data_IF_645745652952
#
_entry.id   IF_645745652952
#
_cell.length_a   1.000
_cell.length_b   1.000
_cell.length_c   1.000
_cell.angle_alpha   90.00
_cell.angle_beta   90.00
_cell.angle_gamma   90.00
#
_symmetry.space_group_name_H-M   'P 1'
#
loop_
_entity.id
_entity.type
_entity.pdbx_description
1 polymer ?
#
# COMPACT_ATOMS: atom_id res chain seq x y z
N UNK A 1 2.29 4.15 -2.39
CA UNK A 1 1.70 3.71 -3.69
C UNK A 1 2.92 4.44 -4.94
N UNK A 2 4.07 4.32 -4.80
CA UNK A 2 4.44 5.05 -5.98
C UNK A 2 3.54 4.49 -7.27
N UNK A 3 3.38 3.43 -7.53
CA UNK A 3 2.56 2.74 -8.42
C UNK A 3 1.33 3.19 -8.84
N UNK A 4 0.79 3.32 -8.08
CA UNK A 4 -0.51 3.90 -8.11
C UNK A 4 -1.04 5.04 -7.70
N UNK A 5 0.04 5.81 -7.45
CA UNK A 5 -0.21 7.55 -7.07
C UNK A 5 -0.93 8.04 -5.66
N UNK A 6 -1.22 6.61 -4.82
CA UNK A 6 -2.30 6.96 -3.79
C UNK A 6 -1.76 6.36 -2.42
N UNK A 7 -2.08 7.26 -1.58
CA UNK A 7 -1.33 7.25 -0.47
C UNK A 7 -1.92 6.41 0.77
N UNK A 8 -1.41 5.97 1.67
CA UNK A 8 -2.20 4.86 2.60
C UNK A 8 -3.15 6.06 3.49
N UNK A 9 -3.64 5.26 4.24
CA UNK A 9 -4.52 6.09 5.20
C UNK A 9 -3.53 6.10 6.59
N UNK A 10 -2.70 5.20 6.78
CA UNK A 10 -2.08 5.26 8.17
C UNK A 10 -1.12 4.48 8.19
N UNK A 11 -0.33 4.37 8.99
CA UNK A 11 1.32 3.55 9.18
C UNK A 11 0.75 2.40 10.62
N UNK A 12 1.54 1.52 10.36
CA UNK A 12 1.05 0.00 11.31
C UNK A 12 1.57 0.58 12.87
N UNK A 13 2.26 1.93 13.12
CA UNK A 13 2.37 2.45 14.07
C UNK A 13 0.98 3.30 15.01
N UNK A 14 0.07 3.48 13.72
CA UNK A 14 -1.46 4.28 14.21
C UNK A 14 -2.18 3.16 14.37
N UNK A 15 -2.16 2.23 13.64
CA UNK A 15 -2.70 0.88 14.01
C UNK A 15 -3.09 0.45 15.30
N UNK A 16 -1.58 0.36 15.77
CA UNK A 16 -1.40 -0.42 17.24
C UNK A 16 -2.17 0.79 18.52
N UNK A 17 -1.46 2.08 18.04
CA UNK A 17 -2.27 3.37 18.79
C UNK A 17 -4.07 3.08 18.87
N UNK A 18 -4.63 2.84 17.66
CA UNK A 18 -6.10 2.90 17.42
C UNK A 18 -6.45 1.49 18.62
N UNK A 19 -5.98 0.31 18.40
CA UNK A 19 -6.17 -1.01 18.91
C UNK A 19 -6.28 -0.84 20.60
N UNK A 20 -4.72 -0.38 20.95
CA UNK A 20 -4.94 0.30 22.14
C UNK A 20 -5.89 1.36 22.73
N UNK A 21 -6.65 2.09 22.09
CA UNK A 21 -7.55 3.11 22.09
C UNK A 21 -9.06 2.50 22.09
N UNK A 22 -8.98 1.03 21.65
CA UNK A 22 -10.53 0.64 21.63
C UNK A 22 -10.86 1.13 20.23
N UNK A 23 -10.37 1.85 19.01
CA UNK A 23 -11.07 2.84 18.01
C UNK A 23 -10.81 1.22 17.12
N UNK A 24 -11.80 0.19 17.05
CA UNK A 24 -11.42 -0.73 15.99
C UNK A 24 -11.98 -0.65 15.16
N UNK A 25 -13.01 -0.09 14.50
CA UNK A 25 -13.56 0.10 13.20
C UNK A 25 -11.87 1.03 12.38
N UNK A 26 -11.51 1.97 12.99
CA UNK A 26 -9.95 2.07 12.30
C UNK A 26 -9.29 1.38 12.49
N UNK A 27 -8.75 0.45 13.16
CA UNK A 27 -8.17 -0.83 12.62
C UNK A 27 -8.54 -1.41 11.59
N UNK A 28 -9.75 -1.46 11.04
CA UNK A 28 -10.51 -2.22 10.28
C UNK A 28 -10.29 -1.29 9.01
N UNK A 29 -10.82 -0.53 9.17
CA UNK A 29 -10.83 0.46 8.17
C UNK A 29 -9.04 0.38 7.28
N UNK A 30 -8.10 0.71 8.11
CA UNK A 30 -6.68 0.36 8.06
C UNK A 30 -6.54 -0.61 7.25
N UNK A 31 -6.47 -2.09 8.08
CA UNK A 31 -6.07 -3.13 7.35
C UNK A 31 -6.92 -3.57 6.38
N UNK A 32 -8.13 -3.33 5.75
CA UNK A 32 -8.57 -3.14 4.34
C UNK A 32 -8.04 -2.58 3.48
N UNK A 33 -7.72 -1.50 3.89
CA UNK A 33 -7.22 -0.44 3.03
C UNK A 33 -5.77 -1.37 2.04
N UNK A 34 -4.79 -1.55 3.30
CA UNK A 34 -3.58 -2.62 2.57
C UNK A 34 -3.49 -3.44 2.21
N UNK A 35 -5.01 -4.19 2.01
CA UNK A 35 -4.82 -5.52 1.37
C UNK A 35 -5.52 -4.93 -0.22
N UNK A 36 -6.45 -3.84 0.04
CA UNK A 36 -6.96 -3.55 -1.45
C UNK A 36 -6.20 -2.43 -2.14
N UNK A 37 -5.00 -2.29 -1.81
CA UNK A 37 -3.76 -1.51 -2.01
C UNK A 37 -2.91 -2.52 -2.48
N UNK A 38 -2.80 -3.68 -2.16
CA UNK A 38 -1.76 -4.57 -2.44
C UNK A 38 -2.16 -5.83 -3.45
N UNK A 39 -3.85 -5.81 -3.62
CA UNK A 39 -4.53 -6.21 -4.89
C UNK A 39 -4.15 -5.50 -6.05
N UNK A 40 -4.63 -4.06 -5.58
CA UNK A 40 -4.48 -3.12 -7.05
C UNK A 40 -3.21 -3.15 -7.69
N UNK A 41 -1.77 -2.40 -6.63
CA UNK A 41 -0.98 -3.46 -7.06
C UNK A 41 -0.07 -4.25 -7.96
N UNK A 42 -0.19 -5.43 -7.24
CA UNK A 42 -0.17 -6.49 -8.00
C UNK A 42 -1.08 -6.55 -9.52
N UNK A 43 -2.31 -6.64 -9.89
CA UNK A 43 -3.17 -6.58 -10.86
C UNK A 43 -2.09 -5.24 -11.98
N UNK A 44 -1.87 -4.52 -11.20
CA UNK A 44 -1.38 -3.58 -12.18
C UNK A 44 0.24 -3.63 -13.22
N UNK A 45 0.45 -4.87 -11.69
CA UNK A 45 2.08 -5.26 -12.12
C UNK A 45 1.90 -6.24 -13.34
N UNK A 46 0.77 -7.08 -12.84
CA UNK A 46 0.45 -8.05 -13.42
C UNK A 46 0.42 -7.85 -14.72
N UNK A 47 -0.86 -6.54 -15.34
CA UNK A 47 -1.09 -5.93 -16.68
C UNK A 47 0.62 -5.77 -17.00
N UNK A 48 1.22 -4.49 -16.74
CA UNK A 48 2.23 -3.71 -16.75
C UNK A 48 3.56 -4.41 -16.86
N UNK A 49 3.62 -5.59 -16.50
CA UNK A 49 5.04 -6.04 -16.25
C UNK A 49 5.90 -5.84 -15.49
N UNK A 50 5.61 -4.19 -14.46
CA UNK A 50 6.13 -3.77 -13.88
C UNK A 50 5.93 -3.30 -12.79
N UNK A 51 6.32 -2.42 -11.61
CA UNK A 51 5.59 -1.99 -10.61
C UNK A 51 6.88 -0.27 -10.43
N UNK A 52 6.61 0.57 -8.78
CA UNK A 52 7.34 1.54 -9.04
C UNK A 52 7.31 1.49 -7.64
N UNK A 53 8.63 1.57 -7.26
CA UNK A 53 9.40 1.90 -5.43
C UNK A 53 9.78 3.53 -5.95
N UNK A 54 9.86 3.90 -4.19
CA UNK A 54 10.15 5.07 -4.09
C UNK A 54 11.00 5.16 -2.59
N UNK A 55 12.65 4.97 -2.79
CA UNK A 55 13.15 4.86 -1.84
C UNK A 55 13.25 5.77 -0.62
N UNK A 56 13.47 6.81 -1.99
CA UNK A 56 13.69 8.11 -0.62
C UNK A 56 12.79 9.39 -1.38
N UNK A 57 12.11 10.77 -1.14
CA UNK A 57 11.12 11.27 -1.47
C UNK A 57 11.75 12.15 -2.60
N UNK A 58 11.16 11.48 -3.68
CA UNK A 58 10.97 12.47 -5.23
C UNK A 58 12.15 11.22 -6.44
N UNK A 59 12.47 10.45 -5.56
CA UNK A 59 13.22 9.49 -6.25
C UNK A 59 12.15 8.34 -7.03
N UNK A 60 11.32 7.82 -8.15
CA UNK A 60 10.83 6.76 -8.96
C UNK A 60 11.45 5.49 -9.06
N UNK A 61 11.19 4.56 -8.56
CA UNK A 61 12.45 3.80 -9.41
C UNK A 61 11.03 2.84 -10.09
N UNK A 62 11.10 1.68 -11.62
CA UNK A 62 11.07 1.24 -12.07
C UNK A 62 11.29 -0.12 -11.29
N UNK A 63 11.17 -1.44 -11.66
CA UNK A 63 11.14 -2.96 -10.98
C UNK A 63 10.15 -3.48 -11.77
N UNK A 64 10.93 -4.28 -12.74
CA UNK A 64 10.31 -5.28 -13.54
C UNK A 64 9.54 -6.29 -12.63
N UNK A 65 8.59 -7.00 -12.77
CA UNK A 65 7.66 -7.91 -12.33
C UNK A 65 7.17 -9.34 -13.34
N UNK A 66 7.32 -10.52 -13.20
CA UNK A 66 6.49 -11.09 -14.28
C UNK A 66 5.50 -12.07 -12.94
N UNK A 67 4.48 -11.17 -12.90
CA UNK A 67 3.43 -12.20 -11.71
C UNK A 67 2.09 -12.31 -13.26
N UNK A 68 2.27 -13.53 -12.75
CA UNK A 68 0.71 -14.29 -13.67
C UNK A 68 -0.58 -14.42 -12.96
#
# INVERSE_FOLDING_TARGET
>A
SPTLGIEKLGTGYEAVSWFQEGKIKEVINYCRQDVELTREIYEYGREHGLIYYCPTRGVRIEVKVDWK
#
